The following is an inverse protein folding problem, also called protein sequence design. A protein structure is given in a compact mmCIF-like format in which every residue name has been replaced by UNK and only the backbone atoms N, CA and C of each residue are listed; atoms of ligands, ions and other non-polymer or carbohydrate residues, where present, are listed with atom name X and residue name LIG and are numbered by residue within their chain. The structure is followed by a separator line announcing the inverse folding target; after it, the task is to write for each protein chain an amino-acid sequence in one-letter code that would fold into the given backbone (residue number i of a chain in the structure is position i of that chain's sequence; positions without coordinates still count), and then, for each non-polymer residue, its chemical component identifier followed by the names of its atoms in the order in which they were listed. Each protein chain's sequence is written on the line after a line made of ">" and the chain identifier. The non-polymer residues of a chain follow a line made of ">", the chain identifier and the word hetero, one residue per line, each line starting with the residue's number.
data_IF_357462890193
#
_entry.id   IF_357462890193
#
_cell.length_a   1.000
_cell.length_b   1.000
_cell.length_c   1.000
_cell.angle_alpha   90.00
_cell.angle_beta   90.00
_cell.angle_gamma   90.00
#
_symmetry.space_group_name_H-M   'P 1'
#
loop_
_entity.id
_entity.type
_entity.pdbx_description
1 polymer ?
#
# COMPACT_ATOMS: atom_id res chain seq x y z
N UNK A 1 -37.90 37.09 -24.74
CA UNK A 1 -37.29 36.73 -23.56
C UNK A 1 -36.73 35.47 -22.89
N UNK A 2 -36.34 34.99 -22.63
CA UNK A 2 -35.48 33.46 -22.19
C UNK A 2 -35.70 32.26 -23.16
N UNK A 3 -34.81 31.72 -22.94
CA UNK A 3 -33.27 31.54 -22.58
C UNK A 3 -32.26 30.38 -23.31
N UNK A 4 -31.35 30.83 -23.78
CA UNK A 4 -30.32 29.80 -24.06
C UNK A 4 -30.07 28.47 -22.80
N UNK A 5 -30.89 27.59 -23.14
CA UNK A 5 -30.24 26.28 -22.35
C UNK A 5 -29.21 25.34 -22.98
N UNK A 6 -28.10 25.59 -22.28
CA UNK A 6 -26.89 24.52 -22.55
C UNK A 6 -27.46 23.13 -22.29
N UNK A 7 -27.72 22.31 -22.84
CA UNK A 7 -28.06 20.89 -22.76
C UNK A 7 -26.63 20.34 -23.11
N UNK A 8 -25.78 20.26 -21.97
CA UNK A 8 -24.36 18.85 -22.03
C UNK A 8 -24.86 17.60 -22.41
N UNK A 9 -23.73 17.27 -23.66
CA UNK A 9 -23.68 16.05 -23.88
C UNK A 9 -23.37 14.97 -22.79
N UNK A 10 -24.44 14.04 -21.81
CA UNK A 10 -24.08 13.37 -21.63
C UNK A 10 -23.12 12.38 -21.51
N UNK A 11 -22.20 12.52 -20.30
CA UNK A 11 -20.76 11.60 -20.28
C UNK A 11 -20.90 10.07 -20.69
N UNK A 12 -20.30 9.78 -21.61
CA UNK A 12 -20.91 8.14 -21.49
C UNK A 12 -20.18 7.68 -20.07
N UNK A 13 -21.04 6.97 -19.35
CA UNK A 13 -20.98 6.34 -18.43
C UNK A 13 -19.90 5.18 -18.32
N UNK A 14 -18.49 5.00 -17.80
CA UNK A 14 -17.46 4.03 -18.29
C UNK A 14 -18.33 2.77 -17.68
N UNK A 15 -17.62 1.80 -18.74
CA UNK A 15 -18.73 0.68 -18.65
C UNK A 15 -17.99 0.01 -17.19
N UNK A 16 -18.68 -0.67 -15.83
CA UNK A 16 -17.82 -1.37 -15.39
C UNK A 16 -17.89 -3.00 -15.57
N UNK A 17 -16.40 -2.72 -16.25
CA UNK A 17 -15.72 -4.31 -16.56
C UNK A 17 -15.87 -4.82 -15.44
N UNK A 18 -16.93 -6.61 -15.42
CA UNK A 18 -16.65 -7.43 -14.70
C UNK A 18 -15.22 -8.44 -14.94
N UNK A 19 -14.91 -8.60 -14.06
CA UNK A 19 -13.61 -9.33 -13.56
C UNK A 19 -13.12 -9.83 -14.71
N UNK A 20 -11.31 -9.48 -15.06
CA UNK A 20 -10.47 -10.34 -15.76
C UNK A 20 -9.49 -9.91 -15.31
N UNK A 21 -8.50 -11.25 -14.89
CA UNK A 21 -7.39 -11.99 -14.48
C UNK A 21 -6.04 -10.49 -14.08
N UNK A 22 -5.60 -10.36 -12.99
CA UNK A 22 -4.66 -9.46 -12.59
C UNK A 22 -3.56 -10.58 -12.48
N UNK A 23 -2.56 -10.90 -13.27
CA UNK A 23 -1.63 -11.65 -13.82
C UNK A 23 -0.35 -11.59 -14.54
N UNK A 24 0.37 -10.67 -13.79
CA UNK A 24 1.63 -10.49 -14.18
C UNK A 24 1.64 -8.78 -14.70
N UNK A 25 2.24 -8.45 -13.70
CA UNK A 25 3.38 -7.35 -13.58
C UNK A 25 3.09 -6.23 -12.38
N UNK A 26 2.02 -6.03 -11.59
CA UNK A 26 2.17 -5.76 -10.25
C UNK A 26 2.37 -6.27 -9.19
N UNK A 27 3.51 -7.87 -9.41
CA UNK A 27 3.46 -8.52 -8.40
C UNK A 27 4.80 -8.09 -7.50
N UNK A 28 5.39 -7.23 -8.42
CA UNK A 28 7.09 -6.49 -7.63
C UNK A 28 6.71 -5.49 -6.65
N UNK A 29 5.01 -5.33 -6.66
CA UNK A 29 5.29 -3.95 -5.59
C UNK A 29 3.72 -4.20 -4.63
N UNK A 30 3.24 -5.54 -4.85
CA UNK A 30 2.22 -5.98 -3.82
C UNK A 30 2.96 -5.85 -2.17
N UNK A 31 2.28 -4.79 -1.82
CA UNK A 31 2.29 -4.84 -0.51
C UNK A 31 1.92 -6.45 -0.15
N UNK A 32 2.38 -6.95 0.58
CA UNK A 32 1.94 -8.45 1.16
C UNK A 32 0.50 -7.93 1.95
N UNK A 33 -0.72 -8.47 1.32
CA UNK A 33 -1.75 -8.43 1.79
C UNK A 33 -1.65 -8.84 3.69
N UNK A 34 -1.74 -7.75 4.61
CA UNK A 34 -1.09 -8.11 5.49
C UNK A 34 -2.73 -8.76 6.76
N UNK A 35 -2.24 -9.86 7.10
CA UNK A 35 -3.20 -10.71 7.66
C UNK A 35 -4.66 -9.77 8.45
N UNK A 36 -5.83 -9.84 8.09
CA UNK A 36 -6.59 -8.79 8.37
C UNK A 36 -6.97 -8.73 9.84
N UNK A 37 -6.69 -9.78 10.84
CA UNK A 37 -6.28 -9.32 12.09
C UNK A 37 -5.13 -8.09 12.73
N UNK A 38 -4.15 -8.42 11.66
CA UNK A 38 -2.62 -7.13 11.71
C UNK A 38 -3.65 -5.77 11.21
N UNK A 39 -4.34 -5.55 10.01
CA UNK A 39 -5.84 -4.16 9.54
C UNK A 39 -6.11 -4.07 10.49
N UNK A 40 -7.01 -4.43 10.95
CA UNK A 40 -8.27 -4.67 12.10
C UNK A 40 -7.14 -3.72 13.54
N UNK A 41 -6.03 -4.33 13.92
CA UNK A 41 -5.31 -4.07 14.94
C UNK A 41 -5.32 -2.74 15.34
N UNK A 42 -5.43 -2.06 16.45
CA UNK A 42 -5.16 -0.63 16.67
C UNK A 42 -3.89 -0.27 16.36
N UNK A 43 -2.58 -0.99 16.76
CA UNK A 43 -0.82 -0.82 17.22
C UNK A 43 0.19 -1.31 16.00
N UNK A 44 0.58 -0.65 15.44
CA UNK A 44 1.81 0.06 14.65
C UNK A 44 2.64 -1.65 13.95
N UNK A 45 2.95 -2.13 15.65
CA UNK A 45 3.91 -2.81 15.34
C UNK A 45 3.53 -4.14 15.15
N UNK A 46 2.13 -4.73 15.21
CA UNK A 46 1.40 -5.96 15.44
C UNK A 46 1.71 -6.81 14.29
N UNK A 47 2.66 -7.98 15.12
CA UNK A 47 2.94 -8.73 13.88
C UNK A 47 4.21 -8.53 13.03
N UNK A 48 4.45 -7.65 12.93
CA UNK A 48 5.91 -7.01 12.29
C UNK A 48 6.98 -7.25 13.22
N UNK A 49 6.91 -6.82 14.88
CA UNK A 49 7.99 -7.06 15.64
C UNK A 49 8.22 -8.71 16.19
N UNK A 50 9.61 -8.81 16.51
CA UNK A 50 10.04 -9.91 16.51
C UNK A 50 10.83 -10.13 18.21
N UNK A 51 10.87 -11.04 18.66
CA UNK A 51 11.46 -11.17 19.97
C UNK A 51 12.57 -11.89 19.56
N UNK A 52 14.04 -11.56 20.07
CA UNK A 52 15.21 -11.93 19.45
C UNK A 52 15.35 -13.36 19.82
N UNK A 53 15.38 -13.71 20.77
CA UNK A 53 14.85 -15.23 21.84
C UNK A 53 13.93 -16.23 21.38
N UNK A 54 12.72 -15.84 21.45
CA UNK A 54 11.91 -16.26 20.90
C UNK A 54 11.47 -16.92 19.79
N UNK A 55 11.95 -15.93 18.10
CA UNK A 55 11.69 -15.68 17.00
C UNK A 55 10.30 -15.54 16.60
N UNK A 56 9.56 -15.25 17.54
CA UNK A 56 7.68 -15.37 17.64
C UNK A 56 7.45 -13.54 17.65
N UNK A 57 6.54 -13.89 17.28
CA UNK A 57 5.85 -12.41 17.36
C UNK A 57 5.47 -12.23 18.17
N UNK A 58 5.53 -10.59 18.71
CA UNK A 58 5.16 -9.44 19.67
C UNK A 58 3.74 -9.31 19.12
N UNK A 59 2.78 -9.40 20.59
CA UNK A 59 1.34 -8.87 20.61
C UNK A 59 1.44 -8.36 21.36
N UNK A 60 0.69 -6.81 21.19
CA UNK A 60 -0.21 -5.77 22.19
C UNK A 60 -1.08 -6.32 22.67
N UNK A 61 -0.85 -6.07 24.28
CA UNK A 61 -1.60 -6.72 24.90
C UNK A 61 -1.95 -5.35 25.92
N UNK A 62 -3.27 -5.03 26.00
CA UNK A 62 -3.87 -4.07 26.89
C UNK A 62 -4.12 -4.55 28.65
N UNK A 63 -3.46 -3.46 29.41
CA UNK A 63 -3.62 -3.58 30.94
C UNK A 63 -4.41 -2.39 31.66
N UNK A 64 -4.95 -2.79 32.55
CA UNK A 64 -5.91 -1.53 33.53
C UNK A 64 -6.91 -1.16 32.59
N UNK A 65 -7.32 -1.91 32.22
CA UNK A 65 -8.77 -1.62 31.48
C UNK A 65 -8.21 -0.87 30.35
N UNK A 66 -7.14 -0.99 29.44
CA UNK A 66 -6.88 -0.19 28.17
C UNK A 66 -6.26 1.29 28.63
N UNK A 67 -5.64 1.41 30.01
CA UNK A 67 -5.20 2.45 30.20
C UNK A 67 -3.36 2.19 29.96
N UNK A 68 -3.10 1.33 29.62
CA UNK A 68 -1.61 0.65 29.42
C UNK A 68 -1.36 -0.36 28.24
N UNK A 69 -0.51 -0.07 27.30
CA UNK A 69 -0.47 -0.84 26.20
C UNK A 69 1.00 -1.13 26.55
N UNK A 70 1.10 -2.80 26.95
CA UNK A 70 2.65 -3.45 26.02
C UNK A 70 2.34 -4.03 25.16
N UNK A 71 3.63 -4.64 24.59
CA UNK A 71 3.94 -5.45 23.53
C UNK A 71 4.92 -6.54 24.54
N UNK A 72 4.01 -7.47 24.43
CA UNK A 72 4.37 -9.04 24.74
C UNK A 72 5.13 -10.45 23.78
N UNK A 73 6.04 -11.16 24.16
CA UNK A 73 6.32 -12.06 23.11
C UNK A 73 4.82 -12.75 23.44
N UNK A 74 4.39 -13.70 22.19
CA UNK A 74 3.41 -14.60 22.05
C UNK A 74 3.53 -15.79 22.77
N UNK A 75 4.88 -16.34 23.15
CA UNK A 75 5.02 -17.89 23.65
C UNK A 75 5.11 -17.36 25.39
N UNK A 76 5.20 -16.38 25.97
CA UNK A 76 4.79 -15.53 27.38
C UNK A 76 3.60 -15.93 27.54
N UNK A 77 2.78 -15.20 26.23
CA UNK A 77 1.35 -15.31 27.06
C UNK A 77 0.71 -16.63 26.63
N UNK A 78 1.32 -17.75 25.46
CA UNK A 78 0.37 -18.70 25.22
C UNK A 78 0.98 -19.93 26.24
N UNK A 79 2.07 -19.88 26.60
CA UNK A 79 2.85 -20.95 27.46
C UNK A 79 3.48 -20.62 28.86
N UNK A 80 3.08 -19.85 29.57
CA UNK A 80 3.62 -18.66 30.57
C UNK A 80 4.84 -18.35 30.59
N UNK A 81 5.07 -18.16 31.67
CA UNK A 81 6.50 -17.80 32.57
C UNK A 81 7.29 -18.95 32.78
N UNK A 82 8.34 -18.54 31.08
CA UNK A 82 9.31 -20.15 31.30
C UNK A 82 9.90 -20.31 30.10
N UNK A 83 8.95 -19.59 28.90
CA UNK A 83 9.50 -19.86 27.67
C UNK A 83 10.12 -18.73 27.02
N UNK A 84 10.17 -17.82 27.49
CA UNK A 84 10.27 -16.30 27.16
C UNK A 84 11.22 -15.42 28.21
N UNK A 85 12.06 -15.28 28.57
CA UNK A 85 12.38 -13.56 29.53
C UNK A 85 12.28 -12.41 28.70
N UNK A 86 11.96 -12.01 28.05
CA UNK A 86 11.79 -10.64 27.16
C UNK A 86 11.25 -10.29 28.13
N UNK A 87 11.53 -8.59 28.65
CA UNK A 87 10.56 -8.11 29.43
C UNK A 87 9.52 -7.18 28.61
N UNK A 88 8.22 -7.09 29.20
CA UNK A 88 7.22 -6.62 28.58
C UNK A 88 7.20 -5.02 28.37
N UNK A 89 7.50 -4.49 27.19
CA UNK A 89 7.73 -3.04 26.28
C UNK A 89 6.29 -2.36 26.44
N UNK A 90 6.72 -0.86 26.80
CA UNK A 90 5.85 0.02 26.72
C UNK A 90 5.48 0.27 25.11
N UNK A 91 3.93 0.04 24.65
CA UNK A 91 3.78 0.19 23.62
C UNK A 91 4.34 1.69 23.00
N UNK A 92 4.21 2.79 23.51
CA UNK A 92 4.18 4.22 22.98
C UNK A 92 5.34 4.30 23.15
N UNK A 93 6.36 3.95 24.27
CA UNK A 93 7.45 4.70 23.89
C UNK A 93 8.36 3.47 22.91
N UNK A 94 8.13 2.29 22.73
CA UNK A 94 8.57 1.58 21.56
C UNK A 94 8.21 1.78 20.17
N UNK A 95 7.00 2.48 20.25
CA UNK A 95 6.33 2.70 18.89
C UNK A 95 6.97 4.20 18.21
N UNK A 96 7.43 5.15 19.18
CA UNK A 96 7.57 6.38 19.15
C UNK A 96 9.32 6.46 18.25
N UNK A 97 10.11 5.32 19.65
CA UNK A 97 11.29 5.82 18.99
C UNK A 97 11.81 4.86 17.30
N UNK A 98 10.45 3.82 16.84
CA UNK A 98 10.47 3.19 15.48
C UNK A 98 9.99 4.31 14.15
N UNK A 99 9.04 4.50 14.83
CA UNK A 99 8.77 6.43 13.93
C UNK A 99 9.71 7.37 13.68
N UNK A 100 10.41 7.59 15.22
CA UNK A 100 11.73 8.49 15.10
C UNK A 100 12.90 7.80 13.93
N UNK A 101 13.06 6.89 14.65
CA UNK A 101 14.18 6.05 13.28
C UNK A 101 13.50 5.79 12.02
N UNK A 102 12.20 5.90 11.64
CA UNK A 102 11.94 6.22 10.23
C UNK A 102 12.05 7.37 9.45
N UNK A 103 11.38 8.17 10.55
CA UNK A 103 11.42 9.80 9.90
C UNK A 103 13.29 10.33 9.61
N UNK A 104 14.32 9.60 10.29
CA UNK A 104 15.21 10.28 10.16
C UNK A 104 16.54 9.11 9.34
N UNK A 105 15.96 8.35 9.08
CA UNK A 105 17.05 7.54 8.16
C UNK A 105 16.30 7.26 6.24
N UNK A 106 14.59 7.10 6.84
CA UNK A 106 13.77 6.77 5.70
C UNK A 106 13.29 7.85 4.40
N UNK A 107 12.93 9.20 6.08
CA UNK A 107 11.80 10.28 4.77
C UNK A 107 12.90 11.38 5.07
N UNK A 108 14.50 11.14 4.54
CA UNK A 108 14.93 12.13 4.42
C UNK A 108 14.56 12.54 2.97
N UNK A 109 15.22 14.55 2.97
CA UNK A 109 15.38 14.95 1.74
C UNK A 109 15.61 14.65 0.82
N UNK A 110 17.19 13.29 1.08
CA UNK A 110 17.62 12.74 -0.77
C UNK A 110 17.03 11.95 -0.68
N UNK A 111 16.45 10.95 0.20
CA UNK A 111 15.69 9.84 0.05
C UNK A 111 14.43 9.86 -0.93
N UNK A 112 13.76 11.17 -1.04
CA UNK A 112 12.28 11.26 -1.11
C UNK A 112 12.68 11.99 -2.29
N UNK A 113 13.68 12.36 -2.69
CA UNK A 113 13.97 13.41 -3.98
C UNK A 113 14.37 12.16 -5.08
N UNK A 114 14.95 11.07 -4.68
CA UNK A 114 15.64 10.75 -5.37
C UNK A 114 14.32 9.37 -5.57
N UNK A 115 13.14 8.90 -5.01
CA UNK A 115 12.42 8.51 -5.09
C UNK A 115 11.75 8.98 -6.26
N UNK A 116 11.38 10.60 -6.28
CA UNK A 116 10.34 11.49 -7.30
C UNK A 116 10.97 10.98 -8.63
N UNK A 117 12.40 11.29 -8.76
CA UNK A 117 13.35 11.09 -10.06
C UNK A 117 12.71 9.39 -10.54
N UNK A 118 12.54 8.60 -9.26
CA UNK A 118 12.83 7.27 -9.84
C UNK A 118 10.92 6.75 -10.55
N UNK A 119 10.31 7.75 -10.19
CA UNK A 119 9.14 7.69 -10.38
C UNK A 119 8.76 8.67 -11.73
N UNK A 120 9.29 9.74 -11.83
CA UNK A 120 9.51 10.78 -13.34
C UNK A 120 9.98 9.95 -14.20
N UNK A 121 10.78 9.30 -14.09
CA UNK A 121 11.80 8.10 -14.78
C UNK A 121 10.43 7.20 -15.48
N UNK A 122 10.13 6.42 -14.58
CA UNK A 122 8.88 5.94 -14.52
C UNK A 122 7.59 6.04 -15.31
N UNK A 123 7.44 7.06 -14.88
CA UNK A 123 5.93 8.04 -15.90
C UNK A 123 5.97 8.61 -17.26
N UNK A 124 7.22 9.16 -17.26
CA UNK A 124 7.66 8.83 -18.68
C UNK A 124 7.89 8.19 -19.98
N UNK A 125 8.63 6.82 -19.40
CA UNK A 125 8.30 5.70 -20.01
C UNK A 125 7.03 5.38 -20.33
N UNK A 126 5.98 5.54 -19.59
CA UNK A 126 5.14 5.03 -19.93
C UNK A 126 4.36 5.67 -20.77
N UNK A 127 4.34 7.39 -20.78
CA UNK A 127 4.23 8.52 -21.69
C UNK A 127 4.19 8.32 -23.09
N UNK A 128 5.80 7.59 -23.01
CA UNK A 128 6.10 7.21 -24.52
C UNK A 128 5.34 5.99 -25.05
N UNK A 129 5.13 4.83 -24.47
CA UNK A 129 4.51 3.73 -24.62
C UNK A 129 3.39 4.14 -25.31
N UNK A 130 2.80 5.06 -24.33
CA UNK A 130 1.34 4.99 -24.99
C UNK A 130 1.05 6.34 -26.42
N UNK A 131 2.20 7.33 -26.48
CA UNK A 131 1.85 7.43 -27.66
C UNK A 131 2.85 7.24 -28.44
N UNK A 132 3.55 6.09 -28.97
CA UNK A 132 3.37 4.73 -30.23
C UNK A 132 2.28 4.37 -29.81
N UNK A 133 1.62 3.78 -28.95
CA UNK A 133 0.75 2.90 -29.10
C UNK A 133 -0.93 3.67 -30.10
N UNK A 134 -0.87 4.67 -29.84
CA UNK A 134 -1.76 5.76 -30.59
C UNK A 134 -1.29 6.34 -31.61
N UNK A 135 -0.01 5.87 -32.11
CA UNK A 135 0.49 6.36 -34.03
C UNK A 135 0.26 5.24 -34.60
N UNK A 136 -0.83 3.97 -34.73
CA UNK A 136 -1.29 3.21 -35.53
C UNK A 136 -2.22 3.77 -36.94
N UNK A 137 -1.98 4.03 -37.64
CA UNK A 137 -2.35 5.59 -38.17
C UNK A 137 -3.61 4.75 -38.82
N UNK A 138 -4.39 5.28 -39.15
CA UNK A 138 -6.16 5.73 -39.21
C UNK A 138 -6.28 4.77 -40.80
N UNK A 139 -5.34 4.49 -41.76
CA UNK A 139 -5.03 4.24 -43.09
C UNK A 139 -6.21 2.53 -42.98
N UNK A 140 -5.96 1.70 -42.08
CA UNK A 140 -6.96 0.57 -42.07
C UNK A 140 -8.51 0.56 -41.81
N UNK A 141 -9.13 2.10 -41.38
CA UNK A 141 -10.12 2.51 -41.81
C UNK A 141 -11.07 3.07 -42.50
N UNK A 142 -9.87 3.37 -43.74
CA UNK A 142 -10.72 4.10 -45.00
C UNK A 142 -10.87 2.71 -46.13
N UNK A 143 -9.84 1.54 -45.95
CA UNK A 143 -10.09 0.69 -47.50
C UNK A 143 -11.04 0.07 -47.69
N UNK A 144 -12.72 -0.14 -46.79
CA UNK A 144 -14.06 -0.58 -47.02
C UNK A 144 -14.70 0.16 -47.74
N UNK A 145 -14.54 1.64 -47.85
CA UNK A 145 -15.36 2.14 -48.39
C UNK A 145 -15.36 2.72 -50.35
N UNK A 146 -14.44 1.98 -51.13
CA UNK A 146 -14.17 2.11 -52.24
C UNK A 146 -14.73 0.64 -53.27
N UNK A 147 -14.75 -0.37 -52.85
CA UNK A 147 -14.97 -1.61 -53.34
C UNK A 147 -16.94 -1.63 -53.84
N UNK A 148 -16.80 -0.82 -55.31
CA UNK A 148 -18.12 -1.01 -56.15
C UNK A 148 -17.95 -2.17 -56.75
#
# INVERSE_FOLDING_TARGET
>A
MSRCGWRTPSLPSCPRKSSTEPGGLMEARALVVAHPRRAASPYLLSGLARCEPCNKALTAAEAKSGRYTYYVCQSLLKQGSGTCDTPRLNAKSFEDIIVSNIRDHILTESNIRDLVKLLDEEMDGLAREQRQNLWIPSRLIWKRSSAS
#
